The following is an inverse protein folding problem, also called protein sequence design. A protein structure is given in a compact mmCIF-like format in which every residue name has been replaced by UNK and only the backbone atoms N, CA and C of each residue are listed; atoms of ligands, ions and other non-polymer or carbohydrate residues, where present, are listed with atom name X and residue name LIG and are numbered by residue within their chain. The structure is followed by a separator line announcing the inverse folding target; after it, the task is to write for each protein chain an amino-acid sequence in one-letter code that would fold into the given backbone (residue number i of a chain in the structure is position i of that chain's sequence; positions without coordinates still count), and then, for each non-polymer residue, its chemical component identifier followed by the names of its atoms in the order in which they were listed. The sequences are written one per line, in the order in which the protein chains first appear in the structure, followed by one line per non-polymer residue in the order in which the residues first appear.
data_IF_053719911881
#
_entry.id   IF_053719911881
#
_cell.length_a   1.000
_cell.length_b   1.000
_cell.length_c   1.000
_cell.angle_alpha   90.00
_cell.angle_beta   90.00
_cell.angle_gamma   90.00
#
_symmetry.space_group_name_H-M   'P 1'
#
loop_
_entity.id
_entity.type
_entity.pdbx_description
1 polymer ?
#
# COMPACT_ATOMS: atom_id res chain seq x y z
N UNK A 1 -7.23 -7.34 -21.42
CA UNK A 1 -6.62 -6.98 -19.90
C UNK A 1 -7.06 -7.97 -19.13
N UNK A 2 -5.71 -8.58 -18.24
CA UNK A 2 -6.60 -8.81 -16.70
C UNK A 2 -6.83 -8.15 -15.75
N UNK A 3 -7.53 -7.91 -14.76
CA UNK A 3 -7.85 -7.23 -14.07
C UNK A 3 -6.83 -7.27 -12.59
N UNK A 4 -6.59 -6.01 -12.26
CA UNK A 4 -5.47 -6.30 -11.31
C UNK A 4 -6.37 -4.96 -10.03
N UNK A 5 -6.64 -5.12 -8.81
CA UNK A 5 -6.85 -4.74 -7.68
C UNK A 5 -5.56 -4.45 -6.50
N UNK A 6 -4.86 -2.94 -6.78
CA UNK A 6 -4.17 -2.28 -5.81
C UNK A 6 -4.50 -1.62 -4.36
N UNK A 7 -3.77 -1.97 -3.42
CA UNK A 7 -4.08 -1.33 -2.24
C UNK A 7 -2.99 -0.13 -2.51
N UNK A 8 -3.78 0.84 -2.45
CA UNK A 8 -3.33 1.84 -3.37
C UNK A 8 -3.36 3.40 -2.31
N UNK A 9 -2.11 3.60 -1.67
CA UNK A 9 -1.95 4.62 -0.62
C UNK A 9 -1.66 5.95 -1.05
N UNK A 10 -0.79 6.04 -2.50
CA UNK A 10 -0.39 7.50 -3.20
C UNK A 10 1.50 7.72 -2.46
N UNK A 11 1.60 6.20 -1.96
CA UNK A 11 2.67 6.10 -0.96
C UNK A 11 3.62 5.26 -2.26
N UNK A 12 5.43 5.71 -1.64
CA UNK A 12 6.24 5.31 -2.60
C UNK A 12 6.33 3.59 -3.51
N UNK A 13 5.64 3.16 -2.18
CA UNK A 13 5.91 1.43 -2.49
C UNK A 13 4.01 0.96 -3.10
N UNK A 14 3.58 1.64 -3.16
CA UNK A 14 2.02 1.05 -3.93
C UNK A 14 2.25 2.06 -5.66
N UNK A 15 2.53 3.41 -5.17
CA UNK A 15 3.07 3.76 -6.91
C UNK A 15 4.02 3.24 -7.77
N UNK A 16 5.15 2.78 -6.85
CA UNK A 16 5.89 1.79 -7.73
C UNK A 16 5.72 0.35 -8.15
N UNK A 17 4.98 -0.03 -7.55
CA UNK A 17 4.37 -1.43 -7.78
C UNK A 17 3.47 -1.17 -8.79
N UNK A 18 2.15 -0.18 -8.73
CA UNK A 18 1.20 0.02 -9.54
C UNK A 18 1.71 0.21 -11.34
N UNK A 19 2.61 1.18 -11.28
CA UNK A 19 3.78 1.41 -12.44
C UNK A 19 4.17 -0.24 -12.73
N UNK A 20 4.60 -1.01 -12.03
CA UNK A 20 5.50 -2.35 -12.51
C UNK A 20 4.30 -3.16 -12.84
N UNK A 21 3.22 -2.73 -13.05
CA UNK A 21 1.52 -3.40 -13.40
C UNK A 21 1.33 -3.26 -14.63
N UNK A 22 1.32 -1.57 -14.64
CA UNK A 22 0.56 -1.05 -15.84
C UNK A 22 0.38 -1.58 -17.20
N UNK A 23 1.42 -2.10 -17.78
CA UNK A 23 1.71 -2.74 -19.20
C UNK A 23 1.13 -4.10 -19.20
N UNK A 24 0.84 -4.89 -18.17
CA UNK A 24 0.18 -6.28 -18.17
C UNK A 24 -1.26 -6.12 -17.74
N UNK A 25 -2.01 -5.29 -17.16
CA UNK A 25 -3.07 -5.44 -16.22
C UNK A 25 -3.65 -4.30 -16.48
N UNK A 26 -5.31 -4.04 -16.39
CA UNK A 26 -6.20 -3.19 -16.14
C UNK A 26 -6.30 -2.64 -14.63
N UNK A 27 -5.82 -1.53 -14.19
CA UNK A 27 -5.37 -1.27 -12.66
C UNK A 27 -6.82 -0.60 -12.19
N UNK A 28 -6.99 -1.66 -10.71
CA UNK A 28 -8.29 -0.58 -9.92
C UNK A 28 -7.55 -0.47 -8.77
N UNK A 29 -7.74 1.02 -8.29
CA UNK A 29 -6.95 0.94 -6.58
C UNK A 29 -7.86 1.36 -5.73
N UNK A 30 -7.84 0.93 -4.72
CA UNK A 30 -8.41 0.86 -3.77
C UNK A 30 -7.63 1.40 -2.44
N UNK A 31 -8.01 2.97 -1.76
CA UNK A 31 -7.21 3.45 -0.98
C UNK A 31 -8.07 3.28 0.51
N UNK A 32 -7.24 3.20 1.39
CA UNK A 32 -8.15 3.31 2.76
C UNK A 32 -7.81 4.50 3.55
N UNK A 33 -8.93 4.78 3.64
CA UNK A 33 -9.14 6.66 5.33
C UNK A 33 -9.10 6.25 6.65
N UNK A 34 -8.64 6.46 7.60
CA UNK A 34 -9.37 6.04 8.79
C UNK A 34 -9.96 7.61 9.35
N UNK A 35 -10.90 7.63 8.77
CA UNK A 35 -11.83 8.92 8.86
C UNK A 35 -11.28 10.10 8.62
N UNK A 36 -9.75 10.28 7.82
CA UNK A 36 -9.27 11.90 7.39
C UNK A 36 -9.39 12.33 6.12
N UNK A 37 -11.06 12.86 5.89
CA UNK A 37 -11.65 12.75 4.86
C UNK A 37 -10.00 13.50 3.52
N UNK A 38 -9.33 14.56 4.25
CA UNK A 38 -8.54 15.47 3.33
C UNK A 38 -6.86 15.66 3.94
N UNK A 39 -6.00 13.81 4.01
CA UNK A 39 -4.51 14.02 4.50
C UNK A 39 -4.03 14.12 2.72
N UNK A 40 -2.71 14.55 2.98
CA UNK A 40 -1.88 14.54 1.44
C UNK A 40 -2.19 13.20 0.91
N UNK A 41 -1.75 12.84 1.90
CA UNK A 41 -1.82 10.68 1.02
C UNK A 41 -2.59 10.39 0.36
N UNK A 42 -4.14 11.13 0.54
CA UNK A 42 -5.03 11.06 -0.34
C UNK A 42 -5.02 11.79 -1.77
N UNK A 43 -4.66 12.99 -0.94
CA UNK A 43 -4.50 13.70 -2.54
C UNK A 43 -2.99 13.37 -3.48
N UNK A 44 -2.17 12.74 -2.86
CA UNK A 44 -1.37 11.81 -3.77
C UNK A 44 -1.76 10.99 -4.49
N UNK A 45 -2.93 9.67 -3.42
CA UNK A 45 -3.01 8.72 -4.44
C UNK A 45 -4.00 9.19 -5.58
N UNK A 46 -4.86 10.27 -5.03
CA UNK A 46 -5.85 10.75 -6.30
C UNK A 46 -5.14 10.92 -7.27
N UNK A 47 -3.78 11.82 -7.36
CA UNK A 47 -2.96 12.20 -8.51
C UNK A 47 -2.17 10.93 -8.81
N UNK A 48 -1.91 9.98 -8.32
CA UNK A 48 -1.26 8.79 -9.20
C UNK A 48 -2.03 7.94 -9.67
N UNK A 49 -3.11 7.79 -9.28
CA UNK A 49 -4.34 7.25 -9.61
C UNK A 49 -4.69 7.35 -11.16
N UNK A 50 -5.00 8.63 -11.05
CA UNK A 50 -4.99 8.81 -12.59
C UNK A 50 -3.55 8.95 -13.62
N UNK A 51 -2.28 9.34 -12.82
CA UNK A 51 -1.22 9.54 -13.44
C UNK A 51 -1.04 8.18 -14.34
N UNK A 52 -1.32 7.18 -13.49
CA UNK A 52 -1.24 5.75 -13.46
C UNK A 52 -2.09 5.25 -14.36
N UNK A 53 -3.42 5.96 -14.89
CA UNK A 53 -4.04 5.38 -15.79
C UNK A 53 -5.01 3.91 -14.87
N UNK A 54 -5.44 4.23 -13.69
CA UNK A 54 -5.49 3.33 -13.02
C UNK A 54 -7.90 3.64 -13.52
N UNK A 55 -8.25 2.01 -13.94
CA UNK A 55 -9.90 2.53 -14.73
C UNK A 55 -11.07 2.75 -13.06
N UNK A 56 -10.31 1.82 -11.99
CA UNK A 56 -11.13 3.11 -10.53
C UNK A 56 -10.30 3.18 -10.03
N UNK A 57 -10.50 4.08 -8.70
CA UNK A 57 -10.04 4.67 -7.83
C UNK A 57 -11.25 4.35 -6.66
N UNK A 58 -11.20 3.67 -6.08
CA UNK A 58 -12.09 4.05 -4.46
C UNK A 58 -11.23 4.58 -3.07
N UNK A 59 -12.15 4.71 -2.47
CA UNK A 59 -11.71 5.27 -1.44
C UNK A 59 -12.07 4.93 -0.32
N UNK A 60 -11.76 4.24 0.29
CA UNK A 60 -12.96 3.39 1.41
C UNK A 60 -12.99 3.89 2.66
N UNK A 61 -13.59 4.77 3.64
CA UNK A 61 -13.61 4.91 5.15
C UNK A 61 -13.32 3.72 5.65
N UNK A 62 -12.66 3.34 6.54
CA UNK A 62 -12.28 3.00 7.42
C UNK A 62 -12.37 2.90 8.87
N UNK A 63 -12.92 4.18 9.31
CA UNK A 63 -12.59 4.69 10.52
C UNK A 63 -13.30 3.70 11.93
N UNK A 64 -14.35 2.87 11.67
CA UNK A 64 -14.47 1.65 12.47
C UNK A 64 -12.97 0.89 13.05
N UNK A 65 -11.77 0.84 12.30
CA UNK A 65 -11.19 0.49 13.03
C UNK A 65 -10.43 1.07 14.20
N UNK A 66 -10.44 2.45 14.20
CA UNK A 66 -9.99 3.32 15.52
C UNK A 66 -11.31 2.64 16.78
N UNK A 67 -12.66 2.72 16.28
CA UNK A 67 -13.07 1.95 17.40
C UNK A 67 -12.36 0.27 17.95
N UNK A 68 -11.80 -0.30 17.35
CA UNK A 68 -11.38 -1.57 17.68
C UNK A 68 -10.18 -1.59 18.10
N UNK A 69 -9.15 -0.82 17.84
CA UNK A 69 -8.02 -0.77 18.27
C UNK A 69 -7.64 0.45 19.67
N UNK A 70 -8.59 1.25 19.16
CA UNK A 70 -8.41 1.85 20.78
C UNK A 70 -7.18 2.74 20.29
N UNK A 71 -6.85 3.06 21.52
CA UNK A 71 -5.30 4.12 22.12
C UNK A 71 -4.38 3.32 21.60
N UNK A 72 -4.46 1.75 21.30
CA UNK A 72 -3.29 0.92 21.70
C UNK A 72 -2.45 1.32 20.94
N UNK A 73 -2.44 1.89 19.82
CA UNK A 73 -1.73 2.22 18.37
C UNK A 73 -1.43 3.97 18.59
N UNK A 74 -0.17 4.35 17.93
CA UNK A 74 0.19 5.79 17.71
C UNK A 74 -0.22 5.95 16.57
N UNK A 75 -0.78 5.21 15.88
CA UNK A 75 -1.29 5.91 14.48
C UNK A 75 -2.72 6.36 14.54
N UNK A 76 -3.19 5.47 15.63
CA UNK A 76 -4.59 5.52 15.78
C UNK A 76 -4.73 6.61 16.64
N UNK A 77 -4.59 7.11 17.55
CA UNK A 77 -4.26 7.96 18.78
C UNK A 77 -3.68 9.31 18.67
N UNK A 78 -4.57 10.09 19.31
CA UNK A 78 -4.10 11.42 19.11
C UNK A 78 -2.92 12.04 20.04
N UNK A 79 -3.30 11.21 20.65
CA UNK A 79 -2.63 11.18 22.59
C UNK A 79 -0.95 11.18 22.62
N UNK A 80 -0.55 10.16 21.53
CA UNK A 80 1.02 9.79 21.91
C UNK A 80 1.56 10.16 20.99
N UNK A 81 3.38 10.33 21.08
CA UNK A 81 4.18 10.92 20.12
C UNK A 81 4.38 10.22 18.80
N UNK A 82 4.59 10.41 17.77
CA UNK A 82 5.08 9.59 16.72
C UNK A 82 6.37 9.35 16.81
N UNK A 83 6.56 7.87 17.38
CA UNK A 83 8.28 8.03 17.44
C UNK A 83 9.25 8.29 16.15
N UNK A 84 10.49 8.38 16.55
CA UNK A 84 11.37 8.72 15.54
C UNK A 84 11.86 7.50 15.43
N UNK A 85 11.99 6.09 15.48
CA UNK A 85 12.50 4.81 15.05
C UNK A 85 11.54 4.22 15.09
N UNK A 86 11.67 2.74 14.86
CA UNK A 86 10.51 1.68 14.89
C UNK A 86 10.55 1.20 16.51
N UNK A 87 9.30 1.45 16.58
CA UNK A 87 8.62 0.67 17.78
C UNK A 87 7.42 -0.01 17.91
N UNK A 88 7.18 -0.80 18.65
CA UNK A 88 5.90 -2.16 18.07
C UNK A 88 4.63 -1.49 18.38
N UNK A 89 4.98 0.01 18.66
CA UNK A 89 3.16 0.67 19.75
C UNK A 89 2.90 1.67 18.10
N UNK A 90 3.73 1.26 16.91
CA UNK A 90 2.77 2.02 15.44
C UNK A 90 2.17 0.30 14.91
N UNK A 91 2.49 -0.48 15.04
CA UNK A 91 1.63 -1.41 14.30
C UNK A 91 0.73 -2.25 14.73
N UNK A 92 -0.01 -1.85 13.95
CA UNK A 92 -1.88 -2.01 13.95
C UNK A 92 -2.06 -3.48 13.56
N UNK A 93 -2.29 -4.29 14.57
CA UNK A 93 -2.89 -5.85 14.90
C UNK A 93 -3.57 -6.04 13.25
N UNK A 94 -2.85 -6.76 12.40
CA UNK A 94 -3.42 -7.52 11.13
C UNK A 94 -4.36 -6.59 10.51
N UNK A 95 -3.44 -5.46 10.64
CA UNK A 95 -3.90 -4.34 9.62
C UNK A 95 -4.07 -4.99 8.04
N UNK A 96 -2.87 -5.26 7.49
CA UNK A 96 -3.37 -5.85 5.85
C UNK A 96 -4.01 -7.12 5.86
N UNK A 97 -4.25 -7.85 6.68
CA UNK A 97 -5.16 -9.07 6.80
C UNK A 97 -6.58 -8.03 6.41
N UNK A 98 -7.20 -7.07 7.38
CA UNK A 98 -8.45 -6.02 6.89
C UNK A 98 -8.22 -5.76 5.28
N UNK A 99 -7.29 -5.27 5.10
CA UNK A 99 -7.30 -4.50 3.97
C UNK A 99 -6.93 -5.70 2.60
N UNK A 100 -6.38 -6.95 3.07
CA UNK A 100 -6.40 -7.05 1.64
C UNK A 100 -8.04 -8.14 1.89
N UNK A 101 -8.45 -8.46 2.97
CA UNK A 101 -10.22 -8.67 2.71
C UNK A 101 -11.26 -8.26 1.91
N UNK A 102 -10.72 -6.83 2.52
CA UNK A 102 -11.92 -5.63 1.54
C UNK A 102 -11.20 -5.60 0.44
N UNK A 103 -9.90 -5.50 -0.35
CA UNK A 103 -9.83 -5.64 -1.24
C UNK A 103 -9.62 -7.07 -2.42
N UNK A 104 -9.75 -7.79 -1.52
CA UNK A 104 -10.09 -9.38 -2.12
C UNK A 104 -11.48 -9.47 -2.89
N UNK A 105 -12.72 -9.04 -1.73
CA UNK A 105 -13.74 -8.91 -2.15
C UNK A 105 -14.05 -7.97 -3.17
N UNK A 106 -13.55 -7.07 -3.26
CA UNK A 106 -13.91 -6.09 -4.49
C UNK A 106 -13.03 -6.51 -5.95
N UNK A 107 -12.11 -7.31 -5.70
CA UNK A 107 -11.50 -8.34 -6.84
C UNK A 107 -12.11 -9.47 -7.08
N UNK A 108 -13.08 -10.39 -6.20
CA UNK A 108 -13.79 -10.78 -6.57
C UNK A 108 -15.09 -10.14 -7.94
N UNK A 109 -15.61 -9.45 -7.27
CA UNK A 109 -16.71 -8.50 -7.57
C UNK A 109 -16.33 -7.93 -9.21
N UNK A 110 -15.26 -7.55 -9.25
CA UNK A 110 -14.85 -6.98 -10.71
C UNK A 110 -14.24 -8.20 -11.72
N UNK A 111 -13.91 -9.55 -10.75
CA UNK A 111 -13.64 -10.81 -11.74
C UNK A 111 -12.11 -10.24 -12.16
N UNK A 112 -11.54 -9.69 -11.13
CA UNK A 112 -10.18 -9.55 -11.12
C UNK A 112 -9.18 -11.05 -10.78
N UNK A 113 -7.98 -10.77 -10.98
CA UNK A 113 -7.45 -12.11 -11.08
C UNK A 113 -5.88 -11.76 -9.82
N UNK A 114 -5.91 -10.68 -9.70
CA UNK A 114 -4.61 -10.48 -9.19
C UNK A 114 -5.29 -9.42 -7.81
N UNK A 115 -4.31 -9.23 -6.80
CA UNK A 115 -5.00 -8.34 -5.68
C UNK A 115 -2.98 -8.20 -5.10
N UNK A 116 -2.86 -6.85 -5.15
CA UNK A 116 -1.39 -6.52 -4.71
C UNK A 116 -1.55 -5.28 -3.43
N UNK A 117 -0.47 -5.88 -2.57
CA UNK A 117 -0.05 -4.54 -1.72
C UNK A 117 0.96 -4.34 -1.72
N UNK A 118 1.69 -3.26 -1.39
CA UNK A 118 3.04 -2.77 -1.42
C UNK A 118 4.39 -3.16 -0.74
N UNK A 119 4.02 -4.28 0.22
CA UNK A 119 4.99 -5.23 0.78
C UNK A 119 6.39 -5.87 0.37
N UNK A 120 7.40 -5.15 0.91
CA UNK A 120 8.56 -5.57 0.28
C UNK A 120 9.66 -6.12 1.53
N UNK A 121 10.86 -6.44 1.24
CA UNK A 121 11.38 -7.56 1.70
C UNK A 121 12.31 -6.67 3.02
N UNK A 122 11.57 -5.21 2.99
CA UNK A 122 12.51 -4.54 4.19
C UNK A 122 11.15 -4.21 5.75
N UNK A 123 10.04 -5.32 5.21
CA UNK A 123 8.79 -5.01 6.06
C UNK A 123 9.27 -6.21 7.35
N UNK A 124 10.49 -6.53 8.09
CA UNK A 124 10.57 -7.62 8.27
C UNK A 124 10.26 -7.53 9.90
N UNK A 125 9.31 -6.64 10.71
CA UNK A 125 8.96 -6.39 11.63
C UNK A 125 7.38 -6.28 11.37
N UNK A 126 6.70 -6.67 10.06
CA UNK A 126 5.44 -6.89 10.13
C UNK A 126 5.32 -8.36 9.44
N UNK A 127 4.65 -9.11 10.53
CA UNK A 127 4.34 -10.43 9.87
C UNK A 127 3.00 -11.08 9.10
N UNK A 128 2.79 -9.48 9.38
CA UNK A 128 1.37 -9.78 7.90
C UNK A 128 1.56 -9.15 6.62
N UNK A 129 3.19 -8.64 6.71
CA UNK A 129 3.62 -8.43 5.30
C UNK A 129 4.08 -9.76 4.79
N UNK A 130 4.55 -10.99 5.23
CA UNK A 130 5.78 -11.69 4.47
C UNK A 130 4.41 -12.34 3.80
N UNK A 131 5.08 -13.19 2.89
CA UNK A 131 4.90 -13.92 2.03
C UNK A 131 3.99 -15.35 2.35
N UNK A 132 4.48 -16.11 2.97
CA UNK A 132 3.94 -17.13 4.27
C UNK A 132 2.30 -16.78 4.36
N UNK A 133 2.02 -15.55 5.07
CA UNK A 133 1.03 -14.93 5.57
C UNK A 133 -0.20 -14.89 4.38
N UNK A 134 0.41 -13.77 3.73
CA UNK A 134 -0.37 -13.56 2.11
C UNK A 134 -0.67 -14.78 2.07
N UNK A 135 -0.29 -15.62 1.64
CA UNK A 135 -0.51 -16.81 0.76
C UNK A 135 -1.38 -17.75 1.60
N UNK A 136 -1.49 -18.24 2.83
CA UNK A 136 -2.92 -18.51 3.72
C UNK A 136 -4.19 -17.52 3.66
N UNK A 137 -4.10 -15.83 3.52
CA UNK A 137 -5.12 -15.28 3.43
C UNK A 137 -5.59 -15.40 1.67
N UNK A 138 -4.82 -15.64 0.67
CA UNK A 138 -5.17 -16.00 -0.50
C UNK A 138 -6.07 -17.27 -0.93
N UNK A 139 -5.29 -18.53 -0.05
CA UNK A 139 -6.19 -19.78 -0.04
C UNK A 139 -7.62 -19.28 0.45
N UNK A 140 -7.44 -18.60 1.77
CA UNK A 140 -8.87 -18.93 2.52
C UNK A 140 -9.80 -17.92 1.95
N UNK A 141 -9.76 -17.19 1.07
CA UNK A 141 -10.31 -16.47 0.49
C UNK A 141 -10.96 -17.12 -0.69
N UNK A 142 -10.00 -18.02 -1.62
CA UNK A 142 -10.23 -18.31 -2.87
C UNK A 142 -11.30 -19.75 -2.40
N UNK A 143 -10.93 -20.06 -1.36
CA UNK A 143 -11.99 -21.30 -0.47
C UNK A 143 -13.14 -20.33 -0.35
N UNK A 144 -13.34 -19.63 0.25
CA UNK A 144 -14.88 -19.04 0.41
C UNK A 144 -15.64 -18.45 -1.06
N UNK A 145 -15.00 -18.56 -1.60
CA UNK A 145 -15.90 -18.10 -3.14
C UNK A 145 -15.45 -19.38 -4.04
N UNK A 146 -15.35 -20.54 -3.52
CA UNK A 146 -14.81 -21.86 -4.34
C UNK A 146 -16.19 -22.17 -5.86
N UNK A 147 -17.66 -22.49 -4.69
CA UNK A 147 -18.62 -22.26 -5.97
C UNK A 147 -18.87 -21.34 -6.85
N UNK A 148 -18.74 -19.79 -6.37
CA UNK A 148 -18.80 -18.86 -7.72
C UNK A 148 -17.62 -19.35 -8.54
N UNK A 149 -16.28 -19.90 -8.51
CA UNK A 149 -15.24 -20.18 -9.03
C UNK A 149 -15.16 -21.20 -9.95
N UNK A 150 -16.10 -22.51 -9.54
CA UNK A 150 -15.95 -23.87 -10.19
C UNK A 150 -17.29 -23.49 -11.12
N UNK A 151 -18.21 -22.24 -10.44
CA UNK A 151 -19.54 -22.02 -11.82
C UNK A 151 -19.03 -21.04 -13.10
N UNK A 152 -17.40 -21.00 -12.68
CA UNK A 152 -17.27 -19.57 -13.56
C UNK A 152 -17.46 -18.17 -13.62
N UNK A 153 -18.21 -17.95 -12.61
CA UNK A 153 -18.66 -16.57 -12.47
C UNK A 153 -17.84 -15.75 -11.93
N UNK A 154 -16.41 -16.09 -10.92
CA UNK A 154 -15.52 -15.93 -10.63
C UNK A 154 -14.68 -16.65 -11.29
N UNK A 155 -13.39 -15.94 -10.96
CA UNK A 155 -11.67 -16.18 -11.03
C UNK A 155 -11.47 -16.46 -9.69
N UNK A 156 -10.14 -17.30 -9.48
CA UNK A 156 -9.45 -17.14 -8.25
C UNK A 156 -8.73 -15.83 -8.64
N UNK A 157 -8.03 -15.82 -7.26
CA UNK A 157 -7.16 -14.47 -6.97
C UNK A 157 -5.70 -15.17 -6.63
N UNK A 158 -4.72 -14.07 -7.18
CA UNK A 158 -3.54 -14.17 -6.40
C UNK A 158 -3.35 -12.64 -5.92
N UNK A 159 -3.05 -13.44 -4.38
CA UNK A 159 -2.11 -12.21 -3.66
C UNK A 159 -1.05 -11.89 -3.89
N UNK A 160 -0.71 -10.91 -4.52
CA UNK A 160 1.14 -10.78 -4.78
C UNK A 160 1.71 -9.57 -4.25
N UNK A 161 2.94 -9.51 -3.57
CA UNK A 161 3.40 -8.24 -3.23
C UNK A 161 4.91 -8.43 -3.75
N UNK A 162 5.73 -7.12 -3.70
CA UNK A 162 7.11 -7.10 -4.09
C UNK A 162 7.91 -8.68 -3.16
N UNK A 163 7.81 -8.41 -2.22
CA UNK A 163 8.47 -8.85 -1.08
C UNK A 163 7.67 -10.83 -1.38
N UNK A 164 6.66 -11.00 -2.46
CA UNK A 164 6.74 -12.75 -2.66
C UNK A 164 8.16 -12.70 -3.91
N UNK A 165 8.40 -11.82 -4.49
CA UNK A 165 9.95 -11.67 -5.54
C UNK A 165 11.10 -11.11 -4.72
N UNK A 166 11.22 -11.31 -3.61
CA UNK A 166 12.24 -10.50 -2.89
C UNK A 166 12.94 -8.99 -3.24
N UNK A 167 11.89 -8.58 -3.46
CA UNK A 167 12.11 -6.96 -4.24
C UNK A 167 12.22 -5.90 -2.58
N UNK A 168 13.25 -5.55 -2.93
CA UNK A 168 13.34 -4.59 -1.82
C UNK A 168 12.79 -2.86 -1.96
N UNK A 169 12.67 -1.96 -0.90
CA UNK A 169 11.97 -0.86 -1.32
C UNK A 169 13.29 -0.14 -2.56
N UNK A 170 14.51 -0.35 -2.00
CA UNK A 170 15.13 0.02 -3.12
C UNK A 170 15.32 -0.38 -4.79
N UNK A 171 14.70 -1.70 -4.88
CA UNK A 171 14.47 -2.11 -5.82
C UNK A 171 12.76 -1.55 -6.49
N UNK A 172 12.12 -1.20 -5.80
CA UNK A 172 10.97 -0.37 -5.79
C UNK A 172 10.92 0.85 -6.68
N UNK A 173 12.11 1.83 -5.52
CA UNK A 173 12.49 2.78 -6.56
C UNK A 173 13.06 2.67 -7.69
N UNK A 174 13.97 2.42 -7.64
CA UNK A 174 14.78 2.62 -8.82
C UNK A 174 13.87 1.92 -10.40
N UNK A 175 12.40 1.17 -10.13
CA UNK A 175 11.74 0.86 -11.07
C UNK A 175 10.78 1.55 -11.33
N UNK A 176 10.47 2.27 -10.40
CA UNK A 176 9.21 3.77 -10.20
C UNK A 176 10.48 4.32 -11.21
N UNK A 177 11.24 5.03 -10.57
CA UNK A 177 11.88 5.85 -11.52
C UNK A 177 12.18 6.01 -12.84
N UNK A 178 12.77 4.94 -13.55
CA UNK A 178 12.23 4.40 -14.74
C UNK A 178 11.06 4.10 -15.14
N UNK A 179 10.17 4.06 -14.48
CA UNK A 179 8.77 4.03 -15.33
C UNK A 179 8.10 5.09 -15.10
N UNK A 180 8.19 6.35 -14.07
CA UNK A 180 7.61 7.50 -13.33
C UNK A 180 8.37 8.93 -13.85
N UNK A 181 9.75 8.69 -13.86
CA UNK A 181 10.69 9.70 -13.72
C UNK A 181 10.44 10.17 -12.58
N UNK A 182 10.79 11.88 -12.54
CA UNK A 182 11.07 12.64 -11.44
C UNK A 182 9.64 12.49 -10.79
N UNK A 183 8.59 12.43 -11.31
CA UNK A 183 7.16 12.09 -10.49
C UNK A 183 7.29 11.58 -9.45
N UNK A 184 8.10 10.33 -9.23
CA UNK A 184 8.52 9.52 -8.06
C UNK A 184 8.56 10.40 -6.67
N UNK A 185 9.10 11.33 -7.06
CA UNK A 185 9.42 12.47 -5.74
C UNK A 185 8.28 13.23 -5.00
N UNK A 186 7.10 12.50 -6.17
CA UNK A 186 5.93 13.05 -5.09
C UNK A 186 4.63 12.43 -4.48
N UNK A 187 5.28 11.17 -4.82
CA UNK A 187 4.45 10.25 -3.51
C UNK A 187 4.79 10.81 -2.26
N UNK A 188 3.77 10.34 -1.37
CA UNK A 188 3.87 10.94 -0.22
C UNK A 188 3.93 9.32 1.27
N UNK A 189 4.33 9.93 2.02
CA UNK A 189 5.01 8.63 2.33
C UNK A 189 4.91 8.95 4.14
N UNK A 190 5.30 10.45 4.63
CA UNK A 190 5.27 11.48 5.75
C UNK A 190 3.50 10.95 6.58
N UNK A 191 3.95 10.53 7.98
CA UNK A 191 2.99 10.61 8.71
C UNK A 191 2.08 12.12 9.26
N UNK A 192 3.21 12.71 9.57
CA UNK A 192 2.57 13.97 9.56
C UNK A 192 2.00 14.71 8.35
N UNK A 193 0.66 15.11 9.40
CA UNK A 193 -0.21 16.15 8.23
C UNK A 193 0.12 17.35 7.88
N UNK A 194 1.62 17.48 7.44
CA UNK A 194 2.02 19.07 6.89
C UNK A 194 1.80 19.33 5.32
N UNK A 195 2.31 20.64 4.85
CA UNK A 195 2.02 20.84 3.85
C UNK A 195 3.63 20.01 2.98
N UNK A 196 4.17 19.65 3.28
CA UNK A 196 5.49 19.30 2.78
C UNK A 196 5.87 17.54 3.91
N UNK A 197 6.79 16.97 3.59
CA UNK A 197 7.46 15.88 4.21
C UNK A 197 7.91 17.08 5.45
N UNK A 198 7.81 15.99 6.93
CA UNK A 198 8.22 16.48 7.82
C UNK A 198 9.78 16.11 8.09
N UNK A 199 10.74 15.23 7.43
CA UNK A 199 11.91 15.01 7.38
C UNK A 199 12.18 14.26 8.61
N UNK A 200 11.70 14.16 9.47
CA UNK A 200 11.96 13.09 11.14
C UNK A 200 11.26 12.04 11.49
N UNK A 201 9.92 11.94 10.72
CA UNK A 201 9.50 10.97 11.46
C UNK A 201 10.09 9.34 10.51
N UNK A 202 9.74 8.38 11.44
CA UNK A 202 9.69 7.17 10.66
C UNK A 202 9.91 6.94 9.56
N UNK A 203 8.36 6.83 9.03
CA UNK A 203 8.54 6.64 7.70
C UNK A 203 9.71 7.49 6.53
N UNK A 204 9.45 9.17 7.16
CA UNK A 204 10.69 10.17 6.46
C UNK A 204 12.29 9.08 6.19
N UNK A 205 12.02 8.94 7.52
CA UNK A 205 13.84 8.79 7.53
C UNK A 205 14.00 7.45 6.65
N UNK A 206 13.17 6.60 7.06
CA UNK A 206 13.06 4.94 5.96
C UNK A 206 12.99 5.45 4.51
N UNK A 207 12.43 6.39 4.25
CA UNK A 207 11.82 7.13 2.63
C UNK A 207 13.68 7.41 2.29
N UNK A 208 14.14 8.30 2.90
CA UNK A 208 15.77 8.97 2.52
C UNK A 208 16.94 7.82 2.68
N UNK A 209 16.33 6.95 3.63
CA UNK A 209 17.32 5.74 3.71
C UNK A 209 17.68 5.00 2.16
N UNK A 210 16.34 4.66 1.96
CA UNK A 210 15.76 3.92 0.77
C UNK A 210 16.50 4.39 -0.45
N UNK A 211 15.98 6.09 -0.15
CA UNK A 211 16.57 6.74 -1.80
C UNK A 211 18.40 6.44 -2.00
N UNK A 212 19.04 6.57 -0.61
CA UNK A 212 20.56 6.86 -0.63
C UNK A 212 20.72 4.98 -1.05
N UNK A 213 20.32 4.31 -0.74
CA UNK A 213 20.57 2.62 -0.83
C UNK A 213 20.31 2.23 -2.38
N UNK A 214 19.03 3.04 -2.62
CA UNK A 214 19.36 2.76 -4.20
C UNK A 214 20.49 3.70 -5.18
N UNK A 215 21.02 4.18 -4.82
CA UNK A 215 22.13 5.47 -5.06
C UNK A 215 20.88 6.70 -6.24
N UNK A 216 19.83 6.87 -4.96
CA UNK A 216 18.78 8.25 -5.82
C UNK A 216 18.81 9.16 -5.05
N UNK A 217 19.39 10.53 -6.08
CA UNK A 217 19.33 11.61 -5.58
C UNK A 217 17.70 11.75 -4.92
N UNK A 218 17.61 12.03 -3.37
CA UNK A 218 16.35 12.45 -3.20
C UNK A 218 15.84 13.57 -3.43
N UNK A 219 15.32 14.12 -4.52
CA UNK A 219 14.21 15.23 -4.75
C UNK A 219 13.30 15.29 -3.85
N UNK A 220 12.63 14.49 -3.12
CA UNK A 220 11.42 14.98 -2.02
C UNK A 220 11.62 16.49 -1.80
N UNK A 221 10.66 17.48 -1.01
CA UNK A 221 10.54 18.12 -0.23
C UNK A 221 9.96 18.19 1.06
N UNK A 222 11.03 18.45 1.75
CA UNK A 222 10.83 18.58 3.24
C UNK A 222 11.27 19.56 3.81
N UNK A 223 10.47 19.50 5.28
CA UNK A 223 10.56 20.54 6.09
C UNK A 223 12.12 20.74 6.95
N UNK A 224 12.57 19.55 7.21
CA UNK A 224 13.50 19.06 8.04
C UNK A 224 14.57 18.88 7.56
#
# INVERSE_FOLDING_TARGET
MKKAVIVFSGGVDSVCVASLLKSKYELYGITFSYGQKANMEIKAAKSFAKKLGLKEHKIIDIDFMKNLYGNSNVLTSTKRKIPTKFEYSIVVPIRNAVFLSIASAWAFTLNASLVVYGAHTGDTNYPDCRPKFAKKLENAFNEGEIDGINSKLRKNIEIWSPYRKGLSKSDLLKSGLKNLGDSIFKTWSCYANKKSHCGICESCNNRKIAFKKAGITDKTKYLK
#
